data_IF_053143931051
#
_entry.id   IF_053143931051
#
_cell.length_a   1.000
_cell.length_b   1.000
_cell.length_c   1.000
_cell.angle_alpha   90.00
_cell.angle_beta   90.00
_cell.angle_gamma   90.00
#
_symmetry.space_group_name_H-M   'P 1'
#
loop_
_entity.id
_entity.type
_entity.pdbx_description
1 polymer ?
#
# COMPACT_ATOMS: atom_id res chain seq x y z
N UNK A 1 -24.71 10.90 10.32
CA UNK A 1 -23.32 10.25 10.62
C UNK A 1 -22.38 10.46 9.26
N UNK A 2 -20.90 10.42 10.05
CA UNK A 2 -19.80 10.25 9.29
C UNK A 2 -19.20 8.96 9.08
N UNK A 3 -18.29 8.95 8.08
CA UNK A 3 -17.93 7.45 8.07
C UNK A 3 -16.31 8.20 8.61
N UNK A 4 -15.62 7.83 9.23
CA UNK A 4 -13.74 7.81 9.37
C UNK A 4 -13.00 6.71 8.61
N UNK A 5 -12.12 7.53 8.00
CA UNK A 5 -11.01 6.65 7.18
C UNK A 5 -9.97 6.56 8.17
N UNK A 6 -8.71 5.78 7.91
CA UNK A 6 -7.36 5.58 8.97
C UNK A 6 -6.45 7.15 8.38
N UNK A 7 -5.38 7.12 9.06
CA UNK A 7 -4.30 8.10 8.87
C UNK A 7 -3.65 7.86 8.12
N UNK A 8 -2.09 8.85 8.57
CA UNK A 8 -0.97 8.16 7.86
C UNK A 8 -0.17 6.94 8.30
N UNK A 9 -0.15 6.16 7.67
CA UNK A 9 0.56 4.59 7.88
C UNK A 9 2.04 4.55 8.19
N UNK A 10 2.85 5.76 7.77
CA UNK A 10 4.20 6.16 7.81
C UNK A 10 4.61 6.08 9.47
N UNK A 11 3.92 7.15 10.18
CA UNK A 11 3.61 7.40 11.33
C UNK A 11 3.22 6.58 12.32
N UNK A 12 2.02 5.47 11.86
CA UNK A 12 1.61 4.76 12.86
C UNK A 12 2.72 3.58 12.80
N UNK A 13 3.46 3.28 11.91
CA UNK A 13 4.64 1.88 11.34
C UNK A 13 5.73 2.63 12.46
N UNK A 14 5.84 4.00 12.14
CA UNK A 14 7.12 4.48 13.56
C UNK A 14 6.87 4.55 15.03
N UNK A 15 5.62 4.54 15.16
CA UNK A 15 4.97 4.05 16.71
C UNK A 15 4.85 2.83 16.82
N UNK A 16 4.88 1.55 16.02
CA UNK A 16 4.82 0.50 16.46
C UNK A 16 6.55 -0.02 16.13
N UNK A 17 7.63 0.86 16.25
CA UNK A 17 8.93 0.37 15.83
C UNK A 17 9.42 0.03 14.44
N UNK A 18 8.47 0.27 13.68
CA UNK A 18 9.12 -0.04 12.11
C UNK A 18 10.04 1.11 11.80
N UNK A 19 11.47 0.87 11.03
CA UNK A 19 12.32 1.79 10.47
C UNK A 19 12.13 1.76 9.22
N UNK A 20 11.45 3.25 8.88
CA UNK A 20 11.03 3.90 7.30
C UNK A 20 11.78 4.92 6.88
N UNK A 21 12.86 4.74 6.92
CA UNK A 21 14.33 5.54 6.31
C UNK A 21 14.29 4.41 5.29
N UNK A 22 14.90 5.62 4.10
CA UNK A 22 15.27 4.90 2.93
C UNK A 22 13.82 5.05 1.72
N UNK A 23 14.61 4.66 0.98
CA UNK A 23 13.73 4.44 -0.53
C UNK A 23 12.77 3.33 -0.39
N UNK A 24 11.81 3.29 -1.19
CA UNK A 24 10.60 2.19 -0.89
C UNK A 24 10.38 1.29 0.55
N UNK A 25 10.94 1.92 1.65
CA UNK A 25 10.50 1.77 2.77
C UNK A 25 9.09 1.18 2.92
N UNK A 26 8.55 1.31 2.23
CA UNK A 26 6.79 0.80 2.43
C UNK A 26 6.78 -0.70 1.47
N UNK A 27 7.41 -1.23 0.71
CA UNK A 27 8.12 -2.46 0.38
C UNK A 27 8.80 -2.86 0.99
N UNK A 28 9.62 -2.46 1.43
CA UNK A 28 10.62 -2.99 2.92
C UNK A 28 9.54 -3.44 3.49
N UNK A 29 8.91 -2.85 4.53
CA UNK A 29 7.82 -2.82 5.52
C UNK A 29 7.23 -4.28 4.92
N UNK A 30 6.31 -4.02 4.44
CA UNK A 30 5.77 -5.37 3.36
C UNK A 30 6.22 -6.71 3.53
N UNK A 31 7.65 -6.67 3.22
CA UNK A 31 8.25 -7.90 3.12
C UNK A 31 8.86 -8.21 4.63
N UNK A 32 9.46 -7.69 4.60
CA UNK A 32 10.52 -7.65 5.96
C UNK A 32 10.17 -7.77 7.58
N UNK A 33 8.68 -6.87 7.65
CA UNK A 33 8.18 -6.56 8.60
C UNK A 33 6.50 -6.84 8.95
N UNK A 34 5.88 -7.53 7.95
CA UNK A 34 4.79 -7.80 8.08
C UNK A 34 3.62 -7.78 9.26
N UNK A 35 3.93 -8.11 10.06
CA UNK A 35 3.40 -8.14 12.01
C UNK A 35 3.58 -6.63 12.06
N UNK A 36 4.71 -5.84 12.23
CA UNK A 36 4.05 -4.45 12.08
C UNK A 36 3.53 -3.80 11.71
N UNK A 37 3.34 -4.02 10.12
CA UNK A 37 2.56 -3.63 9.60
C UNK A 37 1.13 -3.60 9.54
N UNK A 38 0.99 -5.36 10.27
CA UNK A 38 -0.80 -5.70 10.80
C UNK A 38 -0.75 -4.58 12.19
N UNK A 39 -0.17 -4.82 12.81
CA UNK A 39 0.02 -3.99 14.05
C UNK A 39 -0.65 -2.16 13.96
N UNK A 40 0.36 -1.74 12.95
CA UNK A 40 -0.09 -0.10 12.55
C UNK A 40 -1.44 -0.10 12.11
N UNK A 41 -1.76 -1.39 11.22
CA UNK A 41 -3.41 -0.99 10.74
C UNK A 41 -4.17 -1.35 12.19
N UNK A 42 -3.90 -2.37 12.99
CA UNK A 42 -4.77 -2.53 14.01
C UNK A 42 -4.80 -1.50 15.05
N UNK A 43 -3.99 -0.58 15.61
CA UNK A 43 -3.99 1.05 15.48
C UNK A 43 -5.61 1.55 15.62
N UNK A 44 -5.59 1.91 14.10
CA UNK A 44 -6.66 2.61 13.28
C UNK A 44 -8.21 1.86 13.49
N UNK A 45 -8.04 0.77 13.65
CA UNK A 45 -8.97 -0.19 14.15
C UNK A 45 -9.61 0.28 15.15
N UNK A 46 -8.47 0.13 16.49
CA UNK A 46 -8.76 0.64 17.71
C UNK A 46 -8.85 2.16 18.23
N UNK A 47 -8.47 2.80 17.04
CA UNK A 47 -8.91 3.93 17.29
C UNK A 47 -10.28 4.90 17.27
N UNK A 48 -10.64 4.00 16.41
CA UNK A 48 -12.33 3.81 15.53
C UNK A 48 -12.39 4.48 13.95
N UNK A 49 -11.35 4.19 13.43
CA UNK A 49 -11.82 3.87 11.90
C UNK A 49 -12.75 3.24 11.52
N UNK A 50 -13.69 3.64 10.61
CA UNK A 50 -14.70 2.72 9.86
C UNK A 50 -14.00 1.95 8.45
N UNK A 51 -12.92 2.18 8.10
CA UNK A 51 -12.00 2.09 6.88
C UNK A 51 -11.09 2.57 7.09
N UNK A 52 -9.76 1.29 6.40
CA UNK A 52 -8.24 1.16 6.46
C UNK A 52 -7.85 1.08 5.44
N UNK A 53 -7.00 1.54 5.10
CA UNK A 53 -5.91 1.58 3.47
C UNK A 53 -5.37 0.71 3.58
N UNK A 54 -5.22 0.12 2.22
CA UNK A 54 -3.89 -1.17 2.08
C UNK A 54 -2.52 -0.08 1.78
N UNK A 55 -1.70 -0.62 2.57
CA UNK A 55 -0.01 -0.52 2.29
C UNK A 55 0.33 -0.39 0.62
N UNK A 56 -0.91 0.07 -0.16
CA UNK A 56 -0.49 -0.53 -1.80
C UNK A 56 -0.32 1.16 -2.58
N UNK A 57 0.27 2.34 -1.76
CA UNK A 57 -0.52 3.94 -2.22
C UNK A 57 1.25 3.82 -3.13
N UNK A 58 2.03 3.68 -2.79
CA UNK A 58 3.66 3.54 -3.73
C UNK A 58 3.85 2.08 -4.02
N UNK A 59 3.56 1.08 -4.17
CA UNK A 59 4.09 -0.22 -4.90
C UNK A 59 2.90 -0.51 -5.92
N UNK A 60 3.58 -0.76 -7.05
CA UNK A 60 2.98 -1.85 -7.83
C UNK A 60 4.43 -3.21 -8.15
N UNK A 61 3.95 -3.81 -9.00
CA UNK A 61 5.31 -4.58 -9.43
C UNK A 61 6.83 -4.12 -9.08
N UNK A 62 6.63 -3.08 -10.40
CA UNK A 62 8.28 -2.61 -10.16
C UNK A 62 8.88 -2.26 -9.36
N UNK A 63 7.98 -1.65 -8.32
CA UNK A 63 9.09 -1.00 -6.96
C UNK A 63 9.80 -2.36 -6.31
N UNK A 64 8.79 -3.58 -6.29
CA UNK A 64 9.46 -5.05 -6.16
C UNK A 64 10.74 -5.50 -6.69
N UNK A 65 10.69 -5.44 -7.75
CA UNK A 65 11.10 -6.11 -9.26
C UNK A 65 12.96 -5.15 -8.78
N UNK A 66 12.71 -3.80 -8.07
CA UNK A 66 13.62 -3.04 -8.33
C UNK A 66 13.98 -3.51 -6.98
N UNK A 67 13.89 -3.89 -6.31
CA UNK A 67 14.09 -4.33 -4.98
C UNK A 67 14.57 -6.12 -5.25
N UNK A 68 15.23 -6.27 -6.53
CA UNK A 68 15.24 -8.09 -6.71
C UNK A 68 14.12 -8.96 -6.97
N UNK A 69 13.37 -8.66 -6.83
CA UNK A 69 12.26 -9.65 -6.43
C UNK A 69 11.89 -10.30 -8.27
N UNK A 70 11.58 -11.37 -8.13
CA UNK A 70 10.93 -11.74 -9.82
C UNK A 70 9.90 -11.43 -9.50
N UNK A 71 8.65 -11.09 -11.13
CA UNK A 71 7.25 -10.54 -11.35
C UNK A 71 6.43 -11.17 -9.88
N UNK A 72 6.53 -12.63 -9.93
CA UNK A 72 5.50 -13.17 -9.04
C UNK A 72 6.01 -12.97 -7.62
N UNK A 73 6.86 -12.88 -7.24
CA UNK A 73 7.13 -12.33 -5.83
C UNK A 73 6.81 -10.75 -5.53
N UNK A 74 7.02 -10.00 -6.52
CA UNK A 74 6.66 -8.77 -6.31
C UNK A 74 4.27 -8.26 -6.73
N UNK A 75 4.07 -9.33 -7.65
CA UNK A 75 2.96 -9.41 -7.17
C UNK A 75 2.33 -10.33 -6.19
N UNK A 76 2.63 -11.26 -6.09
CA UNK A 76 2.33 -11.64 -4.43
C UNK A 76 2.60 -10.75 -3.29
N UNK A 77 3.69 -10.11 -3.13
CA UNK A 77 4.02 -9.03 -2.24
C UNK A 77 3.10 -7.47 -2.16
N UNK A 78 2.43 -7.07 -3.24
CA UNK A 78 1.31 -6.37 -3.36
C UNK A 78 0.45 -6.67 -3.25
N UNK A 79 -0.33 -8.20 -3.52
CA UNK A 79 -1.48 -8.52 -2.89
C UNK A 79 -1.39 -8.73 -1.16
N UNK A 80 -0.11 -9.51 -0.60
CA UNK A 80 -0.07 -9.40 0.58
C UNK A 80 -0.10 -8.17 1.26
N UNK A 81 -0.49 -6.96 0.85
CA UNK A 81 -0.96 -5.92 1.53
C UNK A 81 -2.37 -5.90 1.98
N UNK A 82 -3.18 -6.50 0.86
CA UNK A 82 -4.65 -7.01 1.18
C UNK A 82 -4.58 -7.77 2.25
N UNK A 83 -4.33 -8.77 2.50
CA UNK A 83 -4.06 -9.93 3.43
C UNK A 83 -3.65 -9.24 4.78
N UNK A 84 -2.75 -8.38 4.85
CA UNK A 84 -2.65 -7.76 6.26
C UNK A 84 -3.51 -6.96 6.52
N UNK A 85 -3.70 -6.19 5.71
CA UNK A 85 -5.05 -5.19 6.03
C UNK A 85 -6.58 -5.51 7.02
N UNK A 86 -6.47 -7.17 5.94
CA UNK A 86 -7.60 -7.84 6.11
C UNK A 86 -7.73 -8.67 7.89
N UNK A 87 -6.10 -8.67 7.84
CA UNK A 87 -5.55 -10.06 9.32
C UNK A 87 -6.19 -8.67 10.22
N UNK A 88 -5.59 -7.28 10.10
CA UNK A 88 -6.04 -6.14 11.16
C UNK A 88 -7.36 -5.90 11.36
N UNK A 89 -8.12 -6.28 10.49
CA UNK A 89 -9.55 -5.60 10.92
C UNK A 89 -10.69 -7.21 11.34
N UNK A 90 -10.21 -8.19 11.42
CA UNK A 90 -10.67 -9.53 11.44
C UNK A 90 -11.44 -9.35 12.85
N UNK A 91 -12.99 -9.53 12.93
CA UNK A 91 -13.29 -9.33 14.12
C UNK A 91 -14.08 -8.18 14.75
N UNK A 92 -13.87 -7.39 13.32
CA UNK A 92 -14.57 -5.62 13.20
C UNK A 92 -15.07 -5.91 12.16
N UNK A 93 -16.05 -4.57 12.47
CA UNK A 93 -17.14 -4.11 11.20
C UNK A 93 -16.30 -3.44 10.36
N UNK A 94 -14.96 -3.18 10.63
CA UNK A 94 -14.01 -2.13 9.55
C UNK A 94 -13.92 -2.50 8.24
N UNK A 95 -13.76 -1.97 7.14
CA UNK A 95 -13.61 -2.23 5.75
C UNK A 95 -12.50 -1.80 5.28
N UNK A 96 -11.93 -2.21 4.20
CA UNK A 96 -10.66 -2.31 3.78
C UNK A 96 -10.86 -1.83 2.59
N UNK A 97 -9.67 -0.70 2.26
CA UNK A 97 -9.74 0.22 0.64
C UNK A 97 -8.73 -0.62 0.20
N UNK A 98 -8.92 -0.80 -1.32
CA UNK A 98 -7.35 -0.73 -1.59
C UNK A 98 -6.77 0.69 -1.99
N UNK A 99 -5.49 1.10 -1.74
CA UNK A 99 -4.89 2.25 -1.70
C UNK A 99 -4.17 2.54 -3.04
N UNK A 100 -4.93 2.97 -4.58
CA UNK A 100 -3.59 2.92 -5.46
C UNK A 100 -3.35 4.56 -5.64
N UNK A 101 -2.25 4.58 -5.25
CA UNK A 101 -1.78 6.13 -5.63
C UNK A 101 -1.57 6.33 -7.11
N UNK A 102 -1.46 8.04 -7.63
CA UNK A 102 -1.18 7.91 -8.40
C UNK A 102 0.05 7.20 -9.39
N UNK A 103 0.60 7.52 -10.75
CA UNK A 103 1.79 6.80 -11.63
C UNK A 103 2.82 7.90 -10.78
N UNK A 104 2.46 9.02 -10.79
CA UNK A 104 3.56 9.85 -10.82
C UNK A 104 4.26 9.42 -9.13
N UNK A 105 3.43 8.87 -8.16
CA UNK A 105 4.44 8.36 -6.34
C UNK A 105 5.01 7.32 -6.99
N UNK A 106 5.10 6.79 -7.97
CA UNK A 106 6.28 5.47 -8.82
C UNK A 106 7.29 6.20 -9.14
N UNK A 107 7.21 7.59 -9.86
CA UNK A 107 8.21 7.85 -10.29
C UNK A 107 9.59 8.64 -9.06
N UNK A 108 8.98 8.98 -8.29
CA UNK A 108 9.77 9.13 -6.69
C UNK A 108 10.43 10.61 -7.11
N UNK A 109 9.92 11.34 -8.03
CA UNK A 109 10.00 13.26 -8.15
C UNK A 109 9.06 14.11 -8.11
N UNK A 110 8.34 13.71 -7.21
CA UNK A 110 7.18 14.55 -6.82
C UNK A 110 5.85 14.85 -7.91
N UNK A 111 5.96 14.39 -9.27
CA UNK A 111 4.65 14.45 -10.25
C UNK A 111 3.50 13.62 -9.77
N UNK A 112 3.41 13.09 -8.70
CA UNK A 112 1.89 12.84 -7.82
C UNK A 112 1.58 14.27 -7.76
N UNK A 113 1.77 15.59 -7.61
CA UNK A 113 1.22 16.67 -7.16
C UNK A 113 0.74 17.65 -8.60
N UNK A 114 1.92 17.15 -9.48
CA UNK A 114 1.66 18.33 -11.11
C UNK A 114 0.96 17.43 -12.23
N UNK A 115 1.21 15.71 -12.18
CA UNK A 115 0.85 14.90 -13.11
C UNK A 115 1.71 14.82 -14.60
N UNK A 116 2.75 15.63 -14.26
CA UNK A 116 3.83 15.83 -15.40
C UNK A 116 5.02 14.56 -15.46
N UNK A 117 3.66 12.76 -16.31
CA UNK A 117 4.66 11.77 -15.97
C UNK A 117 6.01 11.61 -17.19
N UNK A 118 5.87 12.22 -18.32
CA UNK A 118 6.69 12.23 -19.10
C UNK A 118 6.30 10.76 -20.19
N UNK A 119 5.31 9.95 -19.31
CA UNK A 119 5.18 8.32 -20.55
C UNK A 119 3.72 9.20 -20.99
N UNK A 120 3.29 8.16 -22.09
CA UNK A 120 1.87 8.21 -22.58
C UNK A 120 0.97 7.93 -21.12
N UNK A 121 -0.34 8.05 -21.88
CA UNK A 121 -1.83 7.92 -21.30
C UNK A 121 -1.92 5.96 -21.46
N UNK A 122 -1.27 5.24 -22.31
CA UNK A 122 -1.77 4.29 -22.38
C UNK A 122 -0.49 3.33 -21.50
N UNK A 123 0.40 4.06 -21.00
CA UNK A 123 1.26 3.52 -19.73
C UNK A 123 0.96 3.49 -18.78
N UNK A 124 -0.09 4.51 -18.42
CA UNK A 124 -0.29 4.64 -16.91
C UNK A 124 -1.87 3.89 -16.45
N UNK A 125 -2.11 3.86 -17.95
CA UNK A 125 -3.40 2.90 -18.22
C UNK A 125 -3.39 1.56 -18.14
N UNK A 126 -1.85 1.25 -18.44
CA UNK A 126 -1.63 -0.16 -18.27
C UNK A 126 -1.21 -0.65 -16.96
N UNK A 127 -0.34 0.15 -16.25
CA UNK A 127 0.51 0.64 -15.20
C UNK A 127 -0.76 -0.03 -13.85
N UNK A 128 -1.48 0.95 -14.24
CA UNK A 128 -3.30 0.68 -13.05
C UNK A 128 -3.79 -0.43 -13.11
N UNK A 129 -4.00 -0.84 -14.22
CA UNK A 129 -4.82 -2.12 -15.19
C UNK A 129 -4.16 -3.63 -14.10
N UNK A 130 -3.22 -3.46 -14.42
CA UNK A 130 -2.12 -4.48 -13.66
C UNK A 130 -2.22 -4.73 -12.36
N UNK A 131 -2.02 -3.37 -11.79
CA UNK A 131 -1.89 -3.11 -10.09
C UNK A 131 -3.42 -3.38 -9.53
N UNK A 132 -4.46 -2.90 -10.21
CA UNK A 132 -5.76 -3.12 -9.60
C UNK A 132 -6.29 -4.65 -10.10
N UNK A 133 -5.57 -5.32 -11.08
CA UNK A 133 -6.17 -6.49 -11.07
C UNK A 133 -5.35 -7.63 -9.74
N UNK A 134 -4.49 -7.40 -9.27
CA UNK A 134 -3.87 -8.03 -8.23
C UNK A 134 -4.44 -7.59 -7.28
N UNK A 135 -4.80 -6.09 -6.98
CA UNK A 135 -5.21 -5.91 -5.80
C UNK A 135 -7.33 -6.22 -5.35
N UNK A 136 -7.84 -6.28 -6.69
CA UNK A 136 -9.11 -7.31 -6.68
C UNK A 136 -9.05 -8.70 -6.50
N UNK A 137 -8.52 -9.49 -7.33
CA UNK A 137 -7.74 -11.15 -6.22
C UNK A 137 -7.43 -11.33 -5.52
N UNK A 138 -6.74 -10.42 -5.44
CA UNK A 138 -6.25 -10.77 -3.43
C UNK A 138 -7.49 -10.08 -2.31
N UNK A 139 -8.14 -9.48 -2.87
CA UNK A 139 -9.64 -9.49 -2.49
C UNK A 139 -10.59 -10.43 -1.38
#
# INVERSE_FOLDING_TARGET
>A
MFTVIDGGLSTALEEVGADISGPLWTARAIIESPDLLERAHRSFVEAGSDIIATASYQCGANEFESLGMSNNDASAALASTVTIARRAVRGSSVRVAASVGPFGAVLANGSEYNGRYGVSWSTVEDYHRSKLRILVDAG
#
